data_IF_481178866276
#
_entry.id   IF_481178866276
#
_cell.length_a   1.000
_cell.length_b   1.000
_cell.length_c   1.000
_cell.angle_alpha   90.00
_cell.angle_beta   90.00
_cell.angle_gamma   90.00
#
_symmetry.space_group_name_H-M   'P 1'
#
loop_
_entity.id
_entity.type
_entity.pdbx_description
1 polymer ?
#
# COMPACT_ATOMS: atom_id res chain seq x y z
N UNK A 1 0.67 -1.72 17.05
CA UNK A 1 0.48 -3.05 15.76
C UNK A 1 0.41 -2.65 14.50
N UNK A 2 1.62 -3.17 14.22
CA UNK A 2 1.23 -2.82 12.63
C UNK A 2 0.42 -3.06 11.72
N UNK A 3 -0.11 -2.70 10.48
CA UNK A 3 -1.04 -3.25 9.37
C UNK A 3 -0.33 -3.94 8.91
N UNK A 4 -0.76 -5.66 8.98
CA UNK A 4 0.18 -6.22 7.74
C UNK A 4 -0.13 -5.65 6.22
N UNK A 5 1.04 -5.18 5.75
CA UNK A 5 0.82 -4.62 4.62
C UNK A 5 0.65 -6.22 3.41
N UNK A 6 -0.14 -5.79 2.34
CA UNK A 6 -0.37 -6.91 1.44
C UNK A 6 0.69 -7.86 0.88
N UNK A 7 1.68 -6.95 0.32
CA UNK A 7 2.90 -7.41 0.01
C UNK A 7 3.76 -8.51 1.46
N UNK A 8 3.98 -8.12 2.44
CA UNK A 8 4.36 -8.57 3.94
C UNK A 8 3.61 -10.43 4.12
N UNK A 9 2.53 -10.11 4.00
CA UNK A 9 1.39 -11.48 3.76
C UNK A 9 1.88 -12.35 2.56
N UNK A 10 1.89 -11.51 1.21
CA UNK A 10 2.31 -12.52 0.00
C UNK A 10 3.49 -13.02 0.32
N UNK A 11 4.82 -12.37 0.45
CA UNK A 11 6.26 -12.67 1.06
C UNK A 11 6.16 -13.84 1.86
N UNK A 12 5.39 -13.71 2.98
CA UNK A 12 5.55 -14.94 3.63
C UNK A 12 4.89 -16.13 3.21
N UNK A 13 3.73 -16.03 2.20
CA UNK A 13 3.18 -17.24 1.87
C UNK A 13 4.10 -17.77 0.70
N UNK A 14 4.98 -16.86 -0.23
CA UNK A 14 6.05 -17.06 -0.96
C UNK A 14 7.03 -18.11 -0.48
N UNK A 15 7.34 -17.26 0.69
CA UNK A 15 8.66 -17.96 1.43
C UNK A 15 8.02 -19.31 1.85
N UNK A 16 7.20 -19.71 2.14
CA UNK A 16 6.47 -21.06 2.81
C UNK A 16 6.43 -22.04 1.63
N UNK A 17 6.03 -20.96 0.10
CA UNK A 17 5.97 -22.43 -0.49
C UNK A 17 6.91 -22.31 -1.13
N UNK A 18 8.04 -21.67 -1.23
CA UNK A 18 9.10 -22.14 -1.78
C UNK A 18 10.11 -23.00 -0.68
N UNK A 19 10.25 -22.81 0.38
CA UNK A 19 10.66 -23.92 1.21
C UNK A 19 10.24 -25.70 1.18
N UNK A 20 8.71 -25.63 0.67
CA UNK A 20 8.39 -26.62 1.06
C UNK A 20 8.92 -27.72 -0.47
N UNK A 21 8.60 -26.46 -1.48
CA UNK A 21 8.68 -26.90 -2.80
C UNK A 21 9.90 -27.20 -3.12
N UNK A 22 11.11 -27.08 -2.67
CA UNK A 22 12.40 -27.07 -2.40
C UNK A 22 13.00 -28.38 -1.66
N UNK A 23 12.08 -28.81 -0.73
CA UNK A 23 12.18 -29.93 0.10
C UNK A 23 11.07 -31.17 -0.60
N UNK A 24 10.60 -30.90 -2.19
CA UNK A 24 9.90 -32.32 -2.66
C UNK A 24 8.44 -32.10 -2.32
N UNK A 25 7.92 -31.31 -1.47
CA UNK A 25 6.42 -31.50 -1.83
C UNK A 25 6.17 -30.93 -2.73
N UNK A 26 4.80 -31.40 -3.42
CA UNK A 26 4.33 -31.36 -4.60
C UNK A 26 3.67 -29.98 -4.61
N UNK A 27 2.93 -29.14 -5.49
CA UNK A 27 2.90 -27.74 -6.03
C UNK A 27 1.05 -27.93 -5.32
N UNK A 28 0.52 -28.88 -5.49
CA UNK A 28 -0.87 -28.88 -4.49
C UNK A 28 -0.81 -29.13 -3.18
N UNK A 29 0.48 -29.91 -2.72
CA UNK A 29 0.13 -30.00 -1.32
C UNK A 29 0.42 -28.99 -0.34
N UNK A 30 1.62 -28.14 -1.35
CA UNK A 30 2.29 -27.17 -0.73
C UNK A 30 1.40 -26.03 -0.30
N UNK A 31 0.52 -25.92 -0.74
CA UNK A 31 -0.58 -25.11 -0.77
C UNK A 31 -1.97 -24.65 -0.07
N UNK A 32 -2.15 -26.62 0.65
CA UNK A 32 -2.88 -27.06 1.08
C UNK A 32 -2.44 -27.08 2.71
N UNK A 33 -0.71 -27.22 2.95
CA UNK A 33 -0.31 -26.80 3.92
C UNK A 33 -0.24 -25.29 4.30
N UNK A 34 0.02 -24.22 3.31
CA UNK A 34 0.12 -22.82 3.52
C UNK A 34 -1.27 -22.61 4.16
N UNK A 35 -2.55 -22.52 2.91
CA UNK A 35 -3.77 -22.60 3.66
C UNK A 35 -4.38 -23.07 4.60
N UNK A 36 -3.79 -24.35 5.52
CA UNK A 36 -4.39 -25.13 6.74
C UNK A 36 -3.11 -23.87 7.70
N UNK A 37 -2.24 -23.52 7.78
CA UNK A 37 -1.55 -22.86 8.79
C UNK A 37 -2.17 -21.51 8.75
N UNK A 38 -2.38 -20.53 7.62
CA UNK A 38 -3.59 -19.50 7.67
C UNK A 38 -4.57 -19.49 8.48
N UNK A 39 -5.18 -20.90 8.32
CA UNK A 39 -6.62 -21.14 9.22
C UNK A 39 -6.39 -20.90 11.01
N UNK A 40 -5.42 -22.33 11.12
CA UNK A 40 -4.85 -21.93 12.16
C UNK A 40 -4.63 -20.97 13.02
N UNK A 41 -3.83 -19.98 12.36
CA UNK A 41 -3.39 -18.67 12.87
C UNK A 41 -4.63 -17.85 12.89
N UNK A 42 -5.31 -17.85 11.93
CA UNK A 42 -6.73 -17.60 12.37
C UNK A 42 -7.92 -17.37 13.61
N UNK A 43 -7.46 -19.04 13.43
CA UNK A 43 -8.66 -19.13 14.41
C UNK A 43 -7.78 -19.21 16.38
N UNK A 44 -6.48 -19.07 16.51
CA UNK A 44 -5.68 -19.12 17.66
C UNK A 44 -5.95 -17.25 18.04
N UNK A 45 -5.89 -16.31 17.36
CA UNK A 45 -5.66 -14.71 17.72
C UNK A 45 -7.22 -14.01 18.44
N UNK A 46 -8.01 -14.45 17.96
CA UNK A 46 -9.22 -14.14 19.45
C UNK A 46 -9.24 -14.43 20.41
N UNK A 47 -8.53 -15.83 20.70
CA UNK A 47 -8.59 -15.97 22.34
C UNK A 47 -6.92 -15.00 22.93
N UNK A 48 -6.13 -15.10 21.96
CA UNK A 48 -5.53 -14.21 22.76
C UNK A 48 -5.57 -12.56 23.11
N UNK A 49 -6.06 -12.02 22.28
CA UNK A 49 -6.75 -11.11 22.09
C UNK A 49 -7.98 -10.91 23.40
N UNK A 50 -8.81 -11.66 23.13
CA UNK A 50 -9.67 -12.24 24.64
C UNK A 50 -8.85 -12.17 25.93
N UNK A 51 -7.77 -12.94 26.02
CA UNK A 51 -7.02 -12.85 27.75
C UNK A 51 -6.26 -11.15 27.62
N UNK A 52 -5.48 -10.62 26.73
CA UNK A 52 -5.36 -9.46 26.91
C UNK A 52 -6.18 -8.65 27.25
N UNK A 53 -7.49 -8.48 26.60
CA UNK A 53 -8.23 -7.71 27.13
C UNK A 53 -9.18 -7.44 28.48
N UNK A 54 -8.84 -8.58 29.03
CA UNK A 54 -9.36 -9.06 30.63
C UNK A 54 -8.81 -8.13 31.70
N UNK A 55 -7.27 -7.54 31.70
CA UNK A 55 -6.12 -6.65 32.24
C UNK A 55 -5.98 -5.87 32.40
N UNK A 56 -7.02 -4.89 32.00
CA UNK A 56 -6.74 -3.43 31.89
C UNK A 56 -8.94 -2.35 31.67
N UNK A 57 -8.75 -2.48 32.89
CA UNK A 57 -9.90 -1.30 33.07
C UNK A 57 -9.26 0.30 32.71
N UNK A 58 -9.25 0.52 31.59
CA UNK A 58 -9.08 2.09 31.37
C UNK A 58 -10.28 2.25 30.48
N UNK A 59 -11.23 2.88 30.92
CA UNK A 59 -12.30 3.57 30.35
C UNK A 59 -11.99 4.88 30.04
N UNK A 60 -12.14 5.18 29.28
CA UNK A 60 -12.19 7.14 28.20
C UNK A 60 -12.23 6.86 26.95
N UNK A 61 -13.27 7.58 26.21
CA UNK A 61 -14.16 8.22 25.60
C UNK A 61 -13.94 7.88 23.96
N UNK A 62 -13.03 6.91 23.55
CA UNK A 62 -12.46 6.59 22.23
C UNK A 62 -12.87 5.46 21.38
N UNK A 63 -13.91 4.61 22.24
CA UNK A 63 -14.57 2.76 21.66
C UNK A 63 -14.64 3.14 20.17
N UNK A 64 -15.21 4.00 19.62
CA UNK A 64 -15.82 3.77 18.10
C UNK A 64 -14.76 4.39 17.58
N UNK A 65 -13.34 4.95 17.68
CA UNK A 65 -12.10 5.08 16.80
C UNK A 65 -11.39 3.56 16.86
N UNK A 66 -11.75 3.12 17.71
CA UNK A 66 -11.36 1.60 18.35
C UNK A 66 -11.64 0.75 17.48
N UNK A 67 -13.00 0.37 17.77
CA UNK A 67 -13.48 -0.25 16.64
C UNK A 67 -13.38 -0.13 15.25
N UNK A 68 -13.34 0.80 14.46
CA UNK A 68 -13.20 1.57 12.95
C UNK A 68 -11.88 0.30 12.93
N UNK A 69 -11.03 1.24 13.20
CA UNK A 69 -9.40 -0.04 13.11
C UNK A 69 -9.90 -0.97 13.36
N UNK A 70 -10.40 -1.73 13.77
CA UNK A 70 -10.30 -3.06 14.20
C UNK A 70 -11.47 -3.66 13.16
N UNK A 71 -11.93 -3.63 12.28
CA UNK A 71 -13.05 -3.68 11.67
C UNK A 71 -12.20 -4.02 10.13
N UNK A 72 -11.19 -2.76 10.21
CA UNK A 72 -10.55 -2.41 9.09
C UNK A 72 -9.35 -3.63 8.77
N UNK A 73 -8.98 -4.02 10.27
CA UNK A 73 -7.67 -4.61 10.15
C UNK A 73 -8.40 -6.50 10.20
N UNK A 74 -9.36 -6.63 10.24
CA UNK A 74 -10.24 -7.77 10.22
C UNK A 74 -10.69 -8.02 9.21
N UNK A 75 -10.94 -6.86 7.84
CA UNK A 75 -11.51 -6.93 6.85
C UNK A 75 -10.27 -7.59 5.92
N UNK A 76 -9.11 -6.75 6.00
CA UNK A 76 -8.08 -7.26 5.32
C UNK A 76 -7.61 -8.76 5.38
N UNK A 77 -7.71 -9.08 6.85
CA UNK A 77 -6.98 -10.20 7.16
C UNK A 77 -8.08 -11.43 6.51
N UNK A 78 -9.36 -11.41 6.61
CA UNK A 78 -9.99 -12.23 6.12
C UNK A 78 -10.06 -12.09 4.26
N UNK A 79 -9.66 -10.82 4.05
CA UNK A 79 -9.46 -10.70 2.25
C UNK A 79 -8.16 -12.22 2.23
N UNK A 80 -7.29 -11.19 2.92
CA UNK A 80 -6.06 -12.79 2.81
C UNK A 80 -5.87 -13.88 2.80
N UNK A 81 -6.81 -14.27 3.98
CA UNK A 81 -7.10 -16.13 4.22
C UNK A 81 -8.18 -16.47 3.01
N UNK A 82 -9.09 -15.33 2.87
CA UNK A 82 -9.70 -16.34 1.66
C UNK A 82 -8.86 -16.20 0.07
N UNK A 83 -8.21 -15.77 -0.04
CA UNK A 83 -7.31 -15.62 -1.20
C UNK A 83 -6.80 -17.40 -1.12
N UNK A 84 -6.44 -17.75 0.23
CA UNK A 84 -5.47 -18.98 0.39
C UNK A 84 -6.30 -20.35 0.07
N UNK A 85 -7.56 -20.07 0.53
CA UNK A 85 -8.76 -20.73 0.49
C UNK A 85 -9.41 -20.96 -0.96
N UNK A 86 -9.07 -19.75 -1.58
CA UNK A 86 -9.69 -20.09 -2.93
C UNK A 86 -8.57 -20.64 -3.87
N UNK A 87 -7.84 -20.73 -3.39
CA UNK A 87 -6.75 -21.47 -4.29
C UNK A 87 -6.91 -22.85 -3.85
N UNK A 88 -6.76 -23.51 -2.56
CA UNK A 88 -6.73 -24.80 -2.60
C UNK A 88 -8.42 -25.55 -2.95
N UNK A 89 -9.74 -24.71 -2.86
CA UNK A 89 -10.67 -25.17 -3.67
C UNK A 89 -10.76 -25.11 -4.83
N UNK A 90 -9.97 -24.52 -5.64
CA UNK A 90 -9.34 -24.25 -7.15
C UNK A 90 -8.28 -25.66 -7.51
N UNK A 91 -8.03 -25.59 -6.83
CA UNK A 91 -6.83 -27.08 -6.72
C UNK A 91 -7.71 -28.05 -6.70
N UNK A 92 -8.77 -28.39 -5.94
CA UNK A 92 -9.58 -29.76 -5.66
C UNK A 92 -10.54 -29.78 -6.43
N UNK A 93 -10.27 -28.72 -7.57
CA UNK A 93 -11.82 -28.47 -8.78
C UNK A 93 -11.00 -28.81 -9.95
N UNK A 94 -9.47 -29.80 -9.78
CA UNK A 94 -8.44 -29.72 -10.91
C UNK A 94 -7.92 -28.22 -12.05
N UNK A 95 -8.58 -27.12 -10.86
CA UNK A 95 -8.24 -26.22 -11.67
C UNK A 95 -6.37 -25.26 -11.65
N UNK A 96 -5.61 -24.66 -12.14
CA UNK A 96 -4.90 -24.20 -11.78
C UNK A 96 -4.87 -22.81 -10.81
N UNK A 97 -3.67 -22.67 -10.16
CA UNK A 97 -3.04 -21.69 -8.80
C UNK A 97 -3.37 -20.23 -9.23
N UNK A 98 -2.72 -20.36 -10.58
CA UNK A 98 -2.83 -19.50 -11.35
C UNK A 98 -3.60 -18.54 -11.99
N UNK A 99 -4.52 -18.92 -12.26
CA UNK A 99 -6.21 -18.75 -12.50
C UNK A 99 -6.58 -17.55 -11.07
N UNK A 100 -6.55 -18.27 -10.07
CA UNK A 100 -6.74 -17.24 -8.33
C UNK A 100 -6.18 -16.13 -8.90
N UNK A 101 -4.94 -16.57 -8.67
CA UNK A 101 -3.63 -15.50 -8.41
C UNK A 101 -3.60 -14.27 -9.75
N UNK A 102 -4.02 -14.33 -10.86
CA UNK A 102 -3.55 -13.29 -12.09
C UNK A 102 -5.16 -12.29 -11.52
N UNK A 103 -6.26 -12.97 -11.50
CA UNK A 103 -7.32 -12.04 -11.16
C UNK A 103 -7.28 -11.36 -9.64
N UNK A 104 -6.32 -11.55 -8.93
CA UNK A 104 -6.41 -10.57 -7.79
C UNK A 104 -6.30 -8.98 -7.73
N UNK A 105 -6.43 -8.57 -6.85
CA UNK A 105 -6.46 -6.84 -6.68
C UNK A 105 -5.32 -6.25 -6.77
N UNK A 106 -4.34 -6.91 -5.84
CA UNK A 106 -3.23 -7.12 -5.42
C UNK A 106 -1.95 -7.29 -6.35
N UNK A 107 -0.94 -6.67 -6.53
CA UNK A 107 -0.02 -6.69 -7.67
C UNK A 107 0.79 -7.93 -7.12
N UNK A 108 1.29 -7.60 -5.50
CA UNK A 108 2.08 -8.81 -5.28
C UNK A 108 1.72 -10.47 -5.53
N UNK A 109 0.00 -10.40 -5.32
CA UNK A 109 -0.73 -11.87 -5.50
C UNK A 109 -0.38 -12.02 -7.40
N UNK A 110 -0.68 -11.09 -8.44
CA UNK A 110 -0.69 -11.29 -9.48
C UNK A 110 0.71 -11.36 -10.17
N UNK A 111 1.91 -11.05 -9.44
CA UNK A 111 3.07 -11.21 -9.73
C UNK A 111 3.54 -12.72 -9.11
N UNK A 112 2.87 -13.67 -7.81
CA UNK A 112 3.22 -15.13 -7.83
C UNK A 112 2.62 -15.56 -8.73
N UNK A 113 1.61 -15.31 -9.31
CA UNK A 113 0.64 -15.59 -10.69
C UNK A 113 1.08 -15.67 -11.65
N UNK A 114 2.03 -14.88 -12.31
CA UNK A 114 3.33 -14.19 -13.10
C UNK A 114 4.22 -15.79 -13.19
N UNK A 115 4.68 -15.68 -11.59
CA UNK A 115 5.79 -16.72 -11.46
C UNK A 115 5.69 -17.98 -11.81
N UNK A 116 4.00 -18.17 -11.14
CA UNK A 116 3.74 -19.25 -11.38
C UNK A 116 3.42 -20.19 -13.03
N UNK A 117 3.07 -19.25 -13.84
CA UNK A 117 2.46 -19.64 -14.81
C UNK A 117 3.57 -19.40 -15.39
N UNK A 118 4.84 -18.80 -15.34
CA UNK A 118 5.74 -18.69 -16.52
C UNK A 118 6.99 -20.14 -16.26
N UNK A 119 7.31 -20.70 -14.57
CA UNK A 119 7.32 -21.93 -14.03
C UNK A 119 6.54 -22.92 -15.03
N UNK A 120 5.16 -22.80 -14.72
CA UNK A 120 4.45 -24.21 -15.58
C UNK A 120 4.36 -24.14 -16.91
N UNK A 121 5.17 -23.17 -17.60
CA UNK A 121 5.16 -23.13 -19.48
C UNK A 121 6.31 -23.40 -19.51
N UNK A 122 7.55 -23.20 -19.10
CA UNK A 122 8.69 -23.16 -19.11
C UNK A 122 9.76 -24.74 -18.61
N UNK A 123 9.00 -25.33 -18.05
CA UNK A 123 9.61 -26.31 -16.88
C UNK A 123 10.38 -25.83 -16.08
N UNK A 124 10.57 -24.55 -15.69
CA UNK A 124 11.27 -24.21 -14.29
C UNK A 124 10.95 -24.56 -13.04
N UNK A 125 11.67 -24.83 -12.22
CA UNK A 125 12.10 -25.12 -10.72
C UNK A 125 11.14 -24.60 -9.69
N UNK A 126 9.69 -24.69 -9.57
CA UNK A 126 9.16 -23.85 -8.66
C UNK A 126 10.02 -23.52 -7.42
N UNK A 127 10.53 -24.31 -7.10
CA UNK A 127 11.22 -24.22 -5.58
C UNK A 127 12.33 -22.84 -5.69
N UNK A 128 13.03 -23.20 -7.12
CA UNK A 128 14.12 -22.58 -6.84
C UNK A 128 14.08 -20.73 -7.34
N UNK A 129 12.73 -20.72 -7.90
CA UNK A 129 12.14 -19.61 -8.45
C UNK A 129 11.71 -18.65 -7.65
N UNK A 130 10.91 -19.46 -6.58
CA UNK A 130 10.05 -18.55 -5.43
C UNK A 130 10.85 -17.94 -4.76
N UNK A 131 12.10 -18.62 -4.28
CA UNK A 131 13.20 -18.36 -3.52
C UNK A 131 13.58 -16.74 -3.42
N UNK A 132 14.19 -16.10 -4.57
CA UNK A 132 14.36 -15.17 -5.61
C UNK A 132 13.08 -13.69 -4.93
N UNK A 133 11.94 -14.42 -4.85
CA UNK A 133 10.82 -13.53 -5.26
C UNK A 133 10.16 -13.42 -3.62
N UNK A 134 10.58 -14.33 -2.95
CA UNK A 134 10.16 -14.20 -1.10
C UNK A 134 11.33 -13.33 -0.74
N UNK A 135 12.46 -12.65 -1.44
CA UNK A 135 13.47 -11.76 -1.16
C UNK A 135 12.77 -10.28 -1.47
N UNK A 136 12.42 -9.94 -3.03
CA UNK A 136 12.17 -9.23 -3.28
C UNK A 136 10.31 -8.67 -2.59
N UNK A 137 9.72 -9.30 -2.33
CA UNK A 137 8.34 -9.43 -2.14
C UNK A 137 8.65 -9.06 -0.06
N UNK A 138 9.72 -9.57 0.32
CA UNK A 138 9.95 -8.36 1.41
C UNK A 138 10.37 -7.44 1.44
N UNK A 139 11.59 -7.35 0.36
CA UNK A 139 12.02 -5.45 0.33
C UNK A 139 10.77 -4.75 -0.09
N UNK A 140 9.91 -5.39 -0.92
CA UNK A 140 8.87 -4.02 -1.15
C UNK A 140 8.11 -4.04 0.10
N UNK A 141 7.68 -5.19 1.26
CA UNK A 141 6.62 -4.44 2.09
C UNK A 141 7.68 -3.62 3.09
N UNK A 142 9.22 -3.52 3.15
CA UNK A 142 9.75 -3.12 3.75
C UNK A 142 10.10 -1.46 3.49
N UNK A 143 10.04 -1.20 2.01
CA UNK A 143 10.13 -0.31 1.64
C UNK A 143 8.57 0.58 2.02
N UNK A 144 7.37 -0.10 1.28
CA UNK A 144 6.21 0.02 2.09
C UNK A 144 5.50 0.81 3.08
N UNK A 145 6.15 0.02 4.19
CA UNK A 145 6.85 0.30 5.58
C UNK A 145 7.51 1.54 6.28
N UNK A 146 8.49 1.78 5.50
CA UNK A 146 9.29 2.78 5.09
C UNK A 146 8.77 3.73 4.96
N UNK A 147 7.70 4.46 3.64
CA UNK A 147 7.67 5.25 3.27
C UNK A 147 6.21 5.48 4.63
N UNK A 148 5.44 4.50 5.17
CA UNK A 148 4.23 5.13 5.33
C UNK A 148 4.71 5.43 7.15
N UNK A 149 5.93 4.93 7.62
CA UNK A 149 6.89 5.84 8.74
C UNK A 149 7.34 7.12 8.52
N UNK A 150 7.96 7.47 7.51
CA UNK A 150 7.74 8.55 6.99
C UNK A 150 6.98 9.35 6.76
N UNK A 151 5.85 9.25 6.83
CA UNK A 151 4.42 9.91 5.89
C UNK A 151 3.88 9.89 7.08
N UNK A 152 3.93 9.15 8.26
CA UNK A 152 3.24 9.58 9.72
C UNK A 152 3.39 10.93 10.39
N UNK A 153 4.78 11.52 10.68
CA UNK A 153 4.44 12.87 10.88
C UNK A 153 4.45 14.02 10.05
N UNK A 154 4.25 13.99 9.17
CA UNK A 154 3.78 14.95 8.32
C UNK A 154 2.23 15.04 8.17
N UNK A 155 1.54 13.81 8.04
CA UNK A 155 0.24 13.19 7.92
C UNK A 155 -0.65 13.85 8.81
N UNK A 156 -0.08 13.47 10.19
CA UNK A 156 -0.70 13.61 11.58
C UNK A 156 -0.98 15.18 11.66
N UNK A 157 0.13 15.87 11.59
CA UNK A 157 -0.03 17.66 11.52
C UNK A 157 -0.56 18.29 10.80
N UNK A 158 -0.80 17.60 9.65
CA UNK A 158 -1.55 18.39 8.48
C UNK A 158 -3.31 17.61 8.97
N UNK A 159 -3.35 16.84 9.46
CA UNK A 159 -5.02 16.15 10.03
C UNK A 159 -5.26 17.20 11.12
N UNK A 160 -3.87 17.81 12.06
CA UNK A 160 -4.68 18.79 12.91
C UNK A 160 -4.66 19.92 12.58
N UNK A 161 -3.94 20.70 11.91
CA UNK A 161 -3.95 21.60 11.24
C UNK A 161 -5.25 21.79 10.69
N UNK A 162 -5.75 20.97 9.82
CA UNK A 162 -6.97 20.78 9.22
C UNK A 162 -8.61 20.84 9.96
N UNK A 163 -7.94 20.40 11.22
CA UNK A 163 -9.23 20.53 12.34
C UNK A 163 -9.13 21.86 13.06
N UNK A 164 -8.32 23.11 12.72
CA UNK A 164 -7.66 23.79 13.34
C UNK A 164 -9.31 25.16 13.61
N UNK A 165 -9.93 25.28 11.98
CA UNK A 165 -10.82 25.93 11.86
C UNK A 165 -12.46 25.83 12.60
N UNK A 166 -12.82 24.29 12.81
CA UNK A 166 -13.37 23.47 13.64
C UNK A 166 -13.16 24.23 14.97
N UNK A 167 -12.18 23.85 15.41
CA UNK A 167 -11.72 23.82 16.85
C UNK A 167 -11.69 26.01 17.32
N UNK A 168 -11.92 26.76 16.69
CA UNK A 168 -12.13 28.11 16.12
C UNK A 168 -13.41 28.38 16.31
N UNK A 169 -14.56 27.88 15.37
CA UNK A 169 -15.62 27.57 15.78
C UNK A 169 -16.25 27.11 17.17
N UNK A 170 -16.16 25.74 17.50
CA UNK A 170 -16.26 25.56 18.76
C UNK A 170 -15.76 26.36 19.87
N UNK A 171 -14.55 26.96 19.92
CA UNK A 171 -13.79 27.63 20.67
C UNK A 171 -14.74 29.13 21.31
N UNK A 172 -15.42 29.85 20.06
CA UNK A 172 -15.72 30.94 19.91
C UNK A 172 -17.35 30.40 20.62
N UNK A 173 -18.31 29.88 20.07
CA UNK A 173 -19.09 29.12 20.91
C UNK A 173 -19.08 28.97 22.30
N UNK A 174 -18.26 28.55 22.99
CA UNK A 174 -17.40 28.51 24.32
C UNK A 174 -17.30 29.42 25.09
N UNK A 175 -16.79 30.29 24.41
CA UNK A 175 -16.61 31.46 25.10
C UNK A 175 -18.05 32.50 25.57
N UNK A 176 -19.41 31.77 24.48
CA UNK A 176 -20.67 32.72 24.73
C UNK A 176 -20.63 33.59 23.37
N UNK A 177 -19.86 33.83 22.66
CA UNK A 177 -20.02 34.32 21.16
C UNK A 177 -21.37 33.65 20.37
N UNK A 178 -22.50 34.01 19.84
CA UNK A 178 -23.39 33.23 19.15
C UNK A 178 -22.42 33.24 17.80
N UNK A 179 -21.56 32.63 17.29
CA UNK A 179 -20.90 32.49 16.37
C UNK A 179 -21.44 31.41 15.41
N UNK A 180 -22.58 31.11 15.20
CA UNK A 180 -23.67 30.42 14.94
C UNK A 180 -24.85 31.25 13.93
N UNK A 181 -25.01 32.42 14.87
CA UNK A 181 -26.32 33.31 14.67
C UNK A 181 -25.51 34.55 13.67
N UNK A 182 -23.94 34.76 14.45
CA UNK A 182 -23.41 35.51 12.61
C UNK A 182 -22.97 35.13 11.63
N UNK A 183 -22.91 33.76 11.74
CA UNK A 183 -23.10 33.31 10.41
C UNK A 183 -24.29 32.78 9.75
N UNK A 184 -25.03 32.77 10.41
CA UNK A 184 -26.76 32.36 9.79
C UNK A 184 -27.38 34.09 9.50
N UNK A 185 -27.51 35.03 10.39
CA UNK A 185 -27.74 36.00 9.96
C UNK A 185 -28.02 37.14 9.43
N UNK A 186 -26.33 36.90 8.77
CA UNK A 186 -26.30 38.36 7.78
C UNK A 186 -25.71 37.64 6.28
N UNK A 187 -25.92 38.16 5.74
CA UNK A 187 -25.75 38.15 4.14
C UNK A 187 -23.87 37.65 4.04
N UNK A 188 -23.28 38.82 4.40
CA UNK A 188 -21.56 39.07 4.88
C UNK A 188 -21.39 37.29 5.51
N UNK A 189 -21.96 37.03 6.38
CA UNK A 189 -21.78 35.73 7.38
C UNK A 189 -21.90 34.90 6.60
N UNK A 190 -22.81 34.58 5.72
CA UNK A 190 -23.06 33.22 4.80
C UNK A 190 -22.10 33.40 3.65
N UNK A 191 -21.61 34.88 3.25
CA UNK A 191 -20.66 34.42 2.51
C UNK A 191 -19.22 34.18 2.63
N UNK A 192 -18.74 34.54 4.04
CA UNK A 192 -17.35 34.30 5.02
C UNK A 192 -17.51 32.90 5.28
N UNK A 193 -18.94 31.74 5.46
CA UNK A 193 -18.57 30.63 5.39
C UNK A 193 -19.20 29.74 4.51
N UNK A 194 -19.23 30.30 3.31
CA UNK A 194 -19.11 29.42 1.89
C UNK A 194 -17.18 29.56 1.77
N UNK A 195 -16.85 30.63 1.61
CA UNK A 195 -15.58 30.90 1.17
C UNK A 195 -14.67 30.00 2.11
N UNK A 196 -14.71 30.23 3.45
CA UNK A 196 -13.91 29.56 4.22
C UNK A 196 -14.02 28.26 4.10
N UNK A 197 -15.57 27.30 3.96
CA UNK A 197 -15.49 26.35 3.72
C UNK A 197 -15.04 25.53 2.18
N UNK A 198 -14.78 26.37 1.56
CA UNK A 198 -14.64 26.23 -0.25
C UNK A 198 -13.16 25.86 -0.04
N UNK A 199 -12.56 26.41 1.17
CA UNK A 199 -10.57 27.07 1.31
C UNK A 199 -10.35 25.22 1.89
N UNK A 200 -11.20 25.36 3.04
CA UNK A 200 -11.07 24.25 3.75
C UNK A 200 -11.26 22.90 2.77
N UNK A 201 -12.27 22.27 2.11
CA UNK A 201 -11.99 21.71 0.71
C UNK A 201 -10.92 21.89 -0.05
N UNK A 202 -10.96 22.73 -0.22
CA UNK A 202 -9.31 22.63 -1.35
C UNK A 202 -8.31 22.64 -0.49
N UNK A 203 -8.06 22.75 0.11
CA UNK A 203 -6.53 22.24 1.03
C UNK A 203 -6.53 20.73 1.24
N UNK A 204 -8.18 20.40 1.85
CA UNK A 204 -8.18 19.13 1.66
C UNK A 204 -7.86 18.13 0.39
N UNK A 205 -8.42 18.40 -0.57
CA UNK A 205 -8.41 18.16 -2.13
C UNK A 205 -7.21 18.36 -2.36
N UNK A 206 -6.17 19.00 -2.12
CA UNK A 206 -4.93 19.32 -2.48
C UNK A 206 -3.80 18.69 -1.58
N UNK A 207 -3.74 18.40 -0.53
CA UNK A 207 -3.53 17.68 0.73
C UNK A 207 -3.42 16.13 -0.17
N UNK A 208 -4.80 15.64 -0.27
CA UNK A 208 -5.16 14.25 -0.40
C UNK A 208 -4.16 14.02 -1.90
N UNK A 209 -4.31 14.67 -2.68
CA UNK A 209 -3.54 14.34 -4.04
C UNK A 209 -2.46 14.60 -4.13
N UNK A 210 -1.50 15.25 -3.61
CA UNK A 210 -0.26 15.38 -2.79
C UNK A 210 0.48 13.92 -2.71
N UNK A 211 -0.42 13.73 -1.11
CA UNK A 211 -0.09 12.45 -0.50
C UNK A 211 0.11 11.13 -1.31
N UNK A 212 -1.47 11.48 -3.06
CA UNK A 212 -1.58 10.33 -3.65
C UNK A 212 -0.55 10.16 -4.55
N UNK A 213 0.01 11.48 -4.95
CA UNK A 213 1.16 11.22 -5.89
C UNK A 213 2.59 10.80 -5.24
N UNK A 214 2.62 11.07 -4.25
CA UNK A 214 3.95 10.32 -3.34
C UNK A 214 3.65 8.83 -3.03
N UNK A 215 2.85 8.56 -2.96
CA UNK A 215 2.56 7.19 -2.56
C UNK A 215 2.38 6.05 -3.53
N UNK A 216 2.36 6.75 -5.03
CA UNK A 216 2.54 5.92 -6.50
C UNK A 216 3.69 5.66 -6.73
N UNK A 217 3.79 4.16 -6.53
CA UNK A 217 5.29 3.63 -7.02
C UNK A 217 4.64 2.34 -7.59
N UNK A 218 5.84 2.07 -8.85
CA UNK A 218 5.77 0.82 -9.32
C UNK A 218 5.18 -0.30 -8.45
N UNK A 219 4.29 -1.08 -8.76
CA UNK A 219 4.03 -2.06 -7.83
C UNK A 219 4.85 -3.13 -7.73
N UNK A 220 6.11 -3.61 -8.69
CA UNK A 220 6.70 -4.63 -8.91
C UNK A 220 7.78 -4.04 -9.37
N UNK A 221 8.98 -3.71 -8.63
CA UNK A 221 9.92 -3.04 -9.83
C UNK A 221 10.95 -4.40 -9.77
N UNK A 222 11.56 -4.43 -10.62
CA UNK A 222 12.71 -5.55 -11.49
C UNK A 222 11.84 -7.04 -11.56
N UNK A 223 10.44 -7.02 -11.54
CA UNK A 223 10.23 -8.03 -11.70
C UNK A 223 9.90 -8.75 -13.36
N UNK A 224 10.04 -7.89 -13.98
CA UNK A 224 10.26 -8.63 -15.64
C UNK A 224 11.63 -9.02 -15.93
N UNK A 225 12.67 -8.59 -14.82
CA UNK A 225 13.95 -8.78 -15.15
C UNK A 225 14.12 -10.18 -14.64
N UNK A 226 13.41 -10.45 -13.56
CA UNK A 226 13.36 -11.50 -12.86
C UNK A 226 12.87 -12.87 -13.29
N UNK A 227 11.65 -12.40 -13.94
CA UNK A 227 10.66 -13.30 -15.01
C UNK A 227 11.89 -13.84 -16.07
N UNK A 228 12.25 -13.10 -16.86
CA UNK A 228 13.47 -13.28 -17.49
C UNK A 228 14.51 -14.23 -17.01
N UNK A 229 15.35 -13.43 -16.11
CA UNK A 229 16.29 -14.36 -15.50
C UNK A 229 15.42 -16.13 -15.03
N UNK A 230 14.82 -15.90 -14.30
CA UNK A 230 14.33 -17.33 -14.03
C UNK A 230 13.99 -18.27 -15.47
N UNK A 231 13.53 -17.43 -16.46
CA UNK A 231 13.10 -18.29 -17.76
C UNK A 231 14.40 -18.79 -18.35
N UNK A 232 15.34 -17.99 -18.28
CA UNK A 232 16.72 -18.43 -18.77
C UNK A 232 17.56 -20.05 -18.28
N UNK A 233 17.04 -19.98 -17.45
CA UNK A 233 17.05 -21.62 -16.24
C UNK A 233 16.56 -22.51 -16.96
N UNK A 234 15.34 -22.65 -17.89
CA UNK A 234 14.54 -23.69 -18.44
C UNK A 234 15.46 -23.67 -19.57
N UNK A 235 16.83 -23.42 -20.03
CA UNK A 235 17.20 -23.66 -21.15
C UNK A 235 16.53 -23.53 -22.77
N UNK A 236 15.75 -22.99 -22.74
CA UNK A 236 14.92 -22.03 -23.80
C UNK A 236 15.65 -20.93 -24.52
N UNK A 237 15.46 -20.27 -25.41
CA UNK A 237 16.16 -19.76 -25.97
C UNK A 237 15.87 -18.03 -25.63
N UNK A 238 16.59 -17.40 -25.37
CA UNK A 238 16.77 -15.84 -24.73
C UNK A 238 14.99 -15.32 -25.34
N UNK A 239 15.16 -15.57 -26.98
CA UNK A 239 13.88 -15.19 -28.07
C UNK A 239 12.78 -15.58 -27.40
N UNK A 240 12.65 -16.67 -27.31
CA UNK A 240 11.30 -17.30 -26.49
C UNK A 240 10.75 -17.05 -24.98
N UNK A 241 11.75 -16.98 -24.20
CA UNK A 241 11.78 -16.81 -22.95
C UNK A 241 11.23 -15.03 -23.25
N UNK A 242 11.51 -14.22 -24.10
CA UNK A 242 11.36 -12.73 -24.11
C UNK A 242 10.20 -12.83 -24.31
N UNK A 243 9.91 -13.64 -25.38
CA UNK A 243 8.37 -13.58 -25.46
C UNK A 243 7.56 -13.90 -24.71
N UNK A 244 7.56 -14.89 -23.80
CA UNK A 244 6.79 -15.43 -23.07
C UNK A 244 6.57 -15.29 -21.82
N UNK A 245 7.53 -13.87 -21.25
CA UNK A 245 7.40 -13.41 -20.08
C UNK A 245 6.94 -11.93 -20.68
N UNK A 246 7.02 -11.62 -21.83
CA UNK A 246 6.01 -10.42 -22.22
C UNK A 246 4.59 -11.08 -22.39
N UNK A 247 3.79 -12.38 -22.19
CA UNK A 247 2.75 -12.43 -22.56
C UNK A 247 2.28 -12.70 -21.14
N UNK A 248 2.75 -13.29 -20.71
CA UNK A 248 2.74 -13.67 -19.06
C UNK A 248 2.38 -12.26 -17.88
N UNK A 249 3.39 -11.32 -18.57
CA UNK A 249 3.04 -9.73 -17.82
C UNK A 249 2.11 -9.21 -18.38
N UNK A 250 1.18 -9.25 -19.36
CA UNK A 250 0.39 -8.81 -19.75
C UNK A 250 -0.82 -9.72 -19.28
N UNK A 251 -1.08 -10.75 -19.34
CA UNK A 251 -1.92 -11.75 -18.87
C UNK A 251 -2.12 -11.26 -17.58
N UNK A 252 -0.94 -11.09 -16.38
CA UNK A 252 -1.41 -10.71 -14.97
C UNK A 252 -1.78 -9.08 -15.03
N UNK A 253 -2.15 -8.42 -15.86
CA UNK A 253 -1.65 -6.85 -16.01
C UNK A 253 -0.43 -6.49 -15.27
N UNK A 254 0.18 -6.95 -15.34
CA UNK A 254 1.81 -5.92 -15.02
C UNK A 254 2.30 -5.56 -15.59
N UNK A 255 3.08 -3.72 -14.97
CA UNK A 255 3.29 -2.77 -16.13
C UNK A 255 5.06 -3.57 -16.54
N UNK A 256 4.67 -3.40 -17.83
CA UNK A 256 5.86 -3.57 -18.79
C UNK A 256 7.21 -2.63 -18.65
N UNK A 257 7.27 -1.74 -17.19
CA UNK A 257 8.32 -0.80 -17.49
C UNK A 257 10.03 -1.33 -17.07
N UNK A 258 9.90 -2.62 -16.54
CA UNK A 258 11.30 -2.68 -16.17
C UNK A 258 11.46 -3.86 -17.26
N UNK A 259 11.16 -4.28 -18.32
CA UNK A 259 11.17 -5.66 -19.03
C UNK A 259 12.06 -4.79 -20.45
N UNK A 260 11.80 -3.61 -20.70
CA UNK A 260 12.46 -3.41 -21.71
C UNK A 260 13.90 -3.19 -21.60
N UNK A 261 14.18 -3.16 -20.67
CA UNK A 261 15.55 -3.18 -20.04
C UNK A 261 16.35 -4.89 -19.97
N UNK A 262 15.63 -5.71 -20.21
CA UNK A 262 16.14 -7.12 -20.42
C UNK A 262 17.10 -7.63 -21.56
N UNK A 263 16.02 -6.76 -22.89
CA UNK A 263 17.08 -6.88 -24.38
C UNK A 263 18.74 -6.70 -24.24
N UNK A 264 18.98 -5.21 -23.54
CA UNK A 264 20.40 -4.87 -23.61
C UNK A 264 21.41 -5.60 -23.20
N UNK A 265 20.41 -6.43 -21.85
CA UNK A 265 21.49 -6.91 -20.73
C UNK A 265 21.91 -8.34 -21.21
N UNK A 266 20.87 -8.85 -22.21
CA UNK A 266 21.10 -9.98 -22.77
C UNK A 266 21.93 -10.12 -24.03
N UNK A 267 22.43 -8.57 -24.73
CA UNK A 267 23.05 -8.36 -25.60
C UNK A 267 24.44 -8.55 -24.90
N UNK A 268 24.47 -7.94 -23.72
CA UNK A 268 25.84 -7.56 -23.06
C UNK A 268 26.13 -8.86 -22.37
N UNK A 269 25.33 -9.47 -22.04
CA UNK A 269 25.95 -11.17 -21.77
C UNK A 269 26.23 -12.34 -22.78
N UNK A 270 25.82 -12.19 -23.49
CA UNK A 270 25.83 -13.22 -24.68
C UNK A 270 27.09 -12.48 -25.54
N UNK A 271 27.89 -11.19 -25.76
CA UNK A 271 29.01 -10.80 -26.14
C UNK A 271 30.51 -11.14 -25.13
N UNK A 272 29.78 -11.03 -23.74
CA UNK A 272 30.48 -10.77 -22.77
C UNK A 272 31.15 -12.96 -21.84
N UNK A 273 30.46 -13.64 -22.66
CA UNK A 273 30.57 -14.62 -22.49
C UNK A 273 29.86 -15.48 -20.92
N UNK A 274 29.26 -14.45 -19.93
CA UNK A 274 29.02 -14.53 -19.26
C UNK A 274 27.36 -14.95 -18.96
N UNK A 275 26.70 -15.61 -17.48
CA UNK A 275 25.30 -15.96 -17.59
C UNK A 275 24.62 -14.80 -17.23
N UNK A 276 23.65 -14.54 -18.41
CA UNK A 276 22.78 -13.62 -18.42
C UNK A 276 22.09 -13.55 -17.29
N UNK A 277 21.42 -14.44 -16.61
CA UNK A 277 20.14 -14.77 -15.44
C UNK A 277 21.11 -14.01 -14.14
N UNK A 278 22.30 -14.30 -14.12
CA UNK A 278 23.35 -13.09 -13.05
C UNK A 278 23.14 -11.88 -12.83
N UNK A 279 23.19 -10.95 -14.84
CA UNK A 279 23.18 -9.84 -14.81
C UNK A 279 21.78 -9.23 -14.27
N UNK A 280 21.09 -10.32 -15.14
CA UNK A 280 19.24 -9.87 -15.35
C UNK A 280 18.96 -9.84 -13.53
N UNK A 281 19.15 -10.62 -12.50
CA UNK A 281 18.87 -10.56 -11.17
C UNK A 281 19.43 -9.44 -10.56
N UNK A 282 20.98 -8.94 -10.99
CA UNK A 282 21.61 -7.84 -10.56
C UNK A 282 20.81 -6.48 -10.45
N UNK A 283 20.42 -6.73 -12.06
CA UNK A 283 19.77 -5.16 -12.39
C UNK A 283 18.65 -5.23 -12.17
N UNK A 284 17.47 -5.93 -11.28
CA UNK A 284 16.35 -6.53 -10.78
C UNK A 284 16.81 -5.97 -9.53
N UNK A 285 17.90 -6.32 -8.64
CA UNK A 285 17.85 -5.68 -7.61
C UNK A 285 18.49 -4.08 -7.29
N UNK A 286 19.09 -3.77 -8.67
CA UNK A 286 19.19 -2.51 -8.68
C UNK A 286 18.09 -1.31 -8.90
N UNK A 287 16.86 -2.38 -9.79
CA UNK A 287 15.80 -1.45 -10.01
C UNK A 287 14.89 -1.09 -8.98
N UNK A 288 14.92 -2.18 -7.54
CA UNK A 288 14.36 -2.52 -6.45
C UNK A 288 14.93 -1.44 -5.96
N UNK A 289 16.65 -1.25 -5.69
CA UNK A 289 17.22 -0.40 -4.75
C UNK A 289 16.76 1.49 -5.07
N UNK A 290 16.62 1.45 -6.08
CA UNK A 290 16.55 2.59 -7.02
C UNK A 290 15.02 3.07 -6.83
N UNK A 291 13.93 2.03 -6.88
CA UNK A 291 12.82 2.43 -6.58
C UNK A 291 12.39 2.71 -4.69
N UNK A 292 13.44 2.17 -4.06
CA UNK A 292 13.21 2.47 -2.67
C UNK A 292 13.89 3.55 -2.07
N UNK A 293 14.93 4.27 -2.69
CA UNK A 293 15.50 5.31 -2.83
C UNK A 293 14.53 6.71 -3.09
N UNK A 294 13.82 6.27 -4.20
CA UNK A 294 13.06 7.45 -4.80
C UNK A 294 12.12 7.43 -3.93
N UNK A 295 11.45 6.18 -3.44
CA UNK A 295 10.32 6.31 -2.84
C UNK A 295 10.36 7.31 -1.10
N UNK A 296 11.57 6.57 -0.62
CA UNK A 296 12.29 7.66 0.18
C UNK A 296 12.38 9.50 0.10
N UNK A 297 13.03 9.77 -1.05
CA UNK A 297 12.87 10.80 -1.49
C UNK A 297 11.67 11.22 -1.72
N UNK A 298 10.67 10.83 -2.19
CA UNK A 298 9.38 11.73 -2.64
C UNK A 298 8.87 11.50 -1.06
N UNK A 299 8.70 10.80 0.03
CA UNK A 299 8.21 10.55 1.12
C UNK A 299 8.78 11.84 2.26
N UNK A 300 10.02 12.37 1.92
CA UNK A 300 10.84 13.15 2.43
C UNK A 300 10.33 14.60 2.36
N UNK A 301 10.42 14.89 0.70
CA UNK A 301 9.73 15.81 -0.42
C UNK A 301 8.08 16.36 0.37
N UNK A 302 7.63 15.42 0.15
CA UNK A 302 6.08 15.37 1.22
C UNK A 302 5.85 15.98 2.36
N UNK A 303 7.25 15.74 3.06
CA UNK A 303 6.91 16.59 4.62
C UNK A 303 6.80 18.28 4.08
N UNK A 304 7.96 18.40 3.72
CA UNK A 304 8.11 19.97 3.20
C UNK A 304 6.58 20.46 2.12
N UNK A 305 6.31 19.93 1.31
CA UNK A 305 5.41 20.30 0.39
C UNK A 305 3.68 20.29 0.61
N UNK A 306 3.80 19.14 1.93
CA UNK A 306 2.27 19.73 2.87
C UNK A 306 2.08 20.95 3.75
N UNK A 307 3.24 21.82 3.72
CA UNK A 307 3.17 22.79 4.28
C UNK A 307 2.78 24.09 3.59
N UNK A 308 2.67 23.75 2.16
CA UNK A 308 1.79 24.77 1.24
C UNK A 308 0.37 24.59 0.96
N UNK A 309 -0.40 23.86 0.99
CA UNK A 309 -1.75 23.68 1.40
C UNK A 309 -2.07 24.39 2.47
N UNK A 310 -1.33 23.68 3.69
CA UNK A 310 -1.65 24.52 5.03
C UNK A 310 -1.60 25.94 5.12
N UNK A 311 -0.35 26.36 4.17
CA UNK A 311 -0.30 28.19 4.68
C UNK A 311 -1.37 28.95 3.80
N UNK A 312 -1.72 28.03 2.57
CA UNK A 312 -2.41 28.96 1.42
C UNK A 312 -3.81 28.85 1.85
N UNK A 313 -4.03 27.64 2.18
CA UNK A 313 -5.64 27.19 2.03
C UNK A 313 -6.30 26.82 3.34
N UNK A 314 -5.74 26.23 4.49
CA UNK A 314 -6.00 26.11 5.44
C UNK A 314 -5.88 27.78 6.67
N UNK A 315 -5.05 28.12 6.36
CA UNK A 315 -4.40 29.29 7.52
C UNK A 315 -5.46 30.58 7.41
N UNK A 316 -5.79 31.12 5.79
CA UNK A 316 -7.17 31.76 5.71
C UNK A 316 -8.15 31.30 5.89
N UNK A 317 -8.34 29.84 5.85
CA UNK A 317 -9.70 29.53 6.46
C UNK A 317 -9.96 29.62 7.98
N UNK A 318 -9.08 29.22 8.31
CA UNK A 318 -8.97 29.30 10.04
C UNK A 318 -8.85 30.85 10.25
N UNK A 319 -9.18 32.32 9.32
CA UNK A 319 -8.88 33.25 9.77
C UNK A 319 -10.62 33.82 9.42
N UNK A 320 -10.90 33.20 8.79
CA UNK A 320 -12.35 33.64 7.93
C UNK A 320 -13.25 32.83 8.72
N UNK A 321 -12.80 31.68 9.21
CA UNK A 321 -14.26 31.14 10.09
C UNK A 321 -13.93 30.94 11.44
N UNK A 322 -12.96 30.95 11.98
CA UNK A 322 -12.21 31.34 13.50
C UNK A 322 -12.17 32.70 14.14
N UNK A 323 -11.50 33.02 13.43
CA UNK A 323 -11.26 34.91 13.69
C UNK A 323 -12.28 35.70 13.30
N UNK A 324 -12.70 36.15 12.00
CA UNK A 324 -13.41 36.73 11.85
C UNK A 324 -14.88 36.63 12.42
N UNK A 325 -16.04 35.98 12.38
CA UNK A 325 -17.04 36.05 13.17
C UNK A 325 -16.80 36.49 14.51
N UNK A 326 -15.48 35.78 15.63
CA UNK A 326 -15.57 36.35 16.68
C UNK A 326 -15.20 38.01 16.77
N UNK A 327 -14.21 39.11 15.71
CA UNK A 327 -14.42 40.07 15.70
C UNK A 327 -15.86 40.85 15.49
N UNK A 328 -16.21 40.05 14.67
CA UNK A 328 -17.94 40.70 14.30
C UNK A 328 -18.50 40.48 15.80
N UNK A 329 -18.66 39.64 16.34
CA UNK A 329 -19.54 39.44 17.44
C UNK A 329 -19.31 40.49 18.37
N UNK A 330 -17.68 40.49 18.56
CA UNK A 330 -17.01 41.46 19.55
C UNK A 330 -17.41 42.87 18.88
N UNK A 331 -17.86 43.37 18.17
CA UNK A 331 -18.02 44.64 17.35
C UNK A 331 -19.54 45.01 17.71
N UNK A 332 -20.09 44.55 17.34
CA UNK A 332 -21.34 44.33 17.63
C UNK A 332 -21.53 44.50 19.46
N UNK A 333 -21.32 43.78 19.74
CA UNK A 333 -21.27 44.06 21.27
C UNK A 333 -20.99 44.93 21.80
N UNK A 334 -19.36 45.84 21.00
CA UNK A 334 -19.22 46.99 21.58
C UNK A 334 -20.54 48.24 21.28
N UNK A 335 -20.77 48.05 20.41
CA UNK A 335 -21.69 48.93 19.62
C UNK A 335 -23.06 49.19 19.92
N UNK A 336 -23.82 48.06 20.70
CA UNK A 336 -25.25 47.95 21.33
C UNK A 336 -24.95 47.91 22.75
#
# INVERSE_FOLDING_TARGET
MSKQHPADHAAAVVERLASLLVHGVTPNAAWEYVARSAQIAAEREPSIAAKRAGSGKVRFGLGWMRNLVRIGLRRTRAEQTQIESQIVVQLRSGGEPASVLVNQSHASWRALGAVWLLAMRTGAPLGTVLQPLSVAFRELGQTERDVHVALAGPTSASRIVLALPLLGILLGSVLGFDTIGVFTGSTIGLALLGVGLLLVVAGWWWNRSLVRRATRHPPTPGLGLDLVAMGMNSGRSAADICAEVRRVIRECNLGESDYSRAEPILAMASQAGVPAASLLQAEATLARNRARANAASAAARLGVTLMLPLGVCILPAFLVLGVAPLVIAVLQRAMF
#
